data_IF_077329039668
#
_entry.id   IF_077329039668
#
_cell.length_a   1.000
_cell.length_b   1.000
_cell.length_c   1.000
_cell.angle_alpha   90.00
_cell.angle_beta   90.00
_cell.angle_gamma   90.00
#
_symmetry.space_group_name_H-M   'P 1'
#
loop_
_entity.id
_entity.type
_entity.pdbx_description
1 polymer ?
#
# COMPACT_ATOMS: atom_id res chain seq x y z
N UNK A 1 -2.94 -8.03 -1.47
CA UNK A 1 -2.18 -8.35 0.16
C UNK A 1 -3.44 -8.12 1.29
N UNK A 2 -2.98 -9.12 2.70
CA UNK A 2 -4.30 -9.32 3.12
C UNK A 2 -3.09 -8.91 4.48
N UNK A 3 -3.99 -7.76 5.89
CA UNK A 3 -2.71 -7.29 6.90
C UNK A 3 -4.14 -7.41 8.06
N UNK A 4 -3.82 -8.15 9.08
CA UNK A 4 -4.76 -8.41 10.14
C UNK A 4 -3.65 -8.44 11.56
N UNK A 5 -3.55 -7.57 12.06
CA UNK A 5 -3.19 -6.92 13.16
C UNK A 5 -1.63 -7.50 12.67
N UNK A 6 -0.62 -8.11 13.36
CA UNK A 6 0.34 -7.89 12.69
C UNK A 6 0.94 -9.32 11.84
N UNK A 7 0.06 -9.58 11.58
CA UNK A 7 -0.14 -11.01 10.11
C UNK A 7 -0.06 -10.44 8.79
N UNK A 8 1.01 -10.42 7.92
CA UNK A 8 0.98 -10.38 6.79
C UNK A 8 0.54 -11.21 5.71
N UNK A 9 -0.11 -11.49 4.70
CA UNK A 9 -0.66 -12.57 3.58
C UNK A 9 -0.07 -11.81 2.30
N UNK A 10 0.71 -12.61 1.32
CA UNK A 10 0.82 -11.83 -0.34
C UNK A 10 -0.06 -13.12 -0.87
N UNK A 11 -0.62 -12.94 -1.90
CA UNK A 11 -1.49 -13.50 -2.61
C UNK A 11 -0.69 -12.91 -4.37
N UNK A 12 -0.62 -14.44 -4.93
CA UNK A 12 -0.58 -14.37 -6.47
C UNK A 12 -1.68 -14.93 -7.25
N UNK A 13 -2.10 -14.51 -7.91
CA UNK A 13 -3.43 -14.65 -8.43
C UNK A 13 -4.26 -16.08 -8.00
N UNK A 14 -4.41 -15.46 -6.14
CA UNK A 14 -5.31 -15.70 -5.08
C UNK A 14 -4.68 -16.82 -4.65
N UNK A 15 -3.57 -17.54 -4.74
CA UNK A 15 -3.10 -18.55 -3.90
C UNK A 15 -1.88 -17.66 -3.17
N UNK A 16 -1.78 -17.86 -2.04
CA UNK A 16 -0.73 -17.15 -1.26
C UNK A 16 0.75 -17.77 -1.94
N UNK A 17 1.46 -17.30 -1.94
CA UNK A 17 2.98 -17.17 -1.88
C UNK A 17 3.98 -16.74 -0.62
N UNK A 18 3.29 -16.25 0.10
CA UNK A 18 4.24 -15.56 1.18
C UNK A 18 2.99 -15.11 2.84
N UNK A 19 3.51 -15.41 3.91
CA UNK A 19 3.00 -14.82 5.03
C UNK A 19 4.04 -15.08 6.25
N UNK A 20 3.61 -13.68 6.80
CA UNK A 20 4.93 -12.98 7.88
C UNK A 20 3.83 -12.10 8.91
N UNK A 21 4.91 -12.39 9.95
CA UNK A 21 4.61 -11.90 11.13
C UNK A 21 5.60 -10.55 11.57
N UNK A 22 4.72 -9.50 11.68
CA UNK A 22 6.29 -8.33 12.07
C UNK A 22 4.94 -7.51 13.37
N UNK A 23 5.68 -7.18 14.16
CA UNK A 23 4.68 -7.08 15.61
C UNK A 23 5.23 -5.19 15.42
N UNK A 24 6.66 -4.74 14.80
CA UNK A 24 6.65 -3.49 14.80
C UNK A 24 6.26 -2.63 13.70
N UNK A 25 5.53 -3.10 13.21
CA UNK A 25 4.73 -2.06 11.89
C UNK A 25 3.51 -2.36 12.41
N UNK A 26 2.90 -1.51 13.42
CA UNK A 26 1.38 -1.03 13.73
C UNK A 26 0.98 0.22 12.65
N UNK A 27 0.94 0.70 11.92
CA UNK A 27 0.55 1.91 11.18
C UNK A 27 1.91 2.06 10.09
N UNK A 28 1.38 2.82 8.88
CA UNK A 28 2.49 2.62 7.88
C UNK A 28 1.50 3.32 6.39
N UNK A 29 2.76 3.26 5.36
CA UNK A 29 2.30 3.88 3.74
C UNK A 29 2.35 2.42 2.85
N UNK A 30 1.68 2.23 2.36
CA UNK A 30 2.06 1.44 0.98
C UNK A 30 2.29 2.52 -0.24
N UNK A 31 3.20 0.97 -0.52
CA UNK A 31 4.67 1.51 -1.71
C UNK A 31 4.84 0.94 -2.94
N UNK A 32 5.23 1.71 -4.15
CA UNK A 32 5.44 0.26 -5.70
C UNK A 32 6.89 0.99 -5.42
N UNK A 33 8.00 -0.22 -5.87
CA UNK A 33 9.47 -0.07 -6.20
C UNK A 33 9.54 -0.69 -7.19
N UNK A 34 10.43 -0.25 -8.27
CA UNK A 34 10.84 -0.67 -9.23
C UNK A 34 12.10 -0.43 -9.50
N UNK A 35 13.31 -1.24 -9.85
CA UNK A 35 14.59 -1.24 -10.14
C UNK A 35 14.58 0.05 -11.46
N UNK A 36 16.07 0.58 -11.01
CA UNK A 36 16.22 1.57 -12.39
C UNK A 36 16.08 1.10 -13.58
N UNK A 37 15.86 1.43 -14.62
CA UNK A 37 15.49 1.06 -16.11
C UNK A 37 14.50 -0.02 -16.10
N UNK A 38 14.16 -0.38 -15.25
CA UNK A 38 12.78 -1.44 -15.57
C UNK A 38 11.30 -1.09 -15.80
N UNK A 39 10.82 -1.46 -16.53
CA UNK A 39 9.29 -1.01 -17.30
C UNK A 39 8.30 -1.46 -16.53
N UNK A 40 7.92 -1.42 -15.50
CA UNK A 40 6.90 -1.86 -14.53
C UNK A 40 5.99 -1.05 -14.68
N UNK A 41 4.68 -1.79 -15.02
CA UNK A 41 3.24 -1.44 -15.34
C UNK A 41 2.47 -1.34 -13.92
N UNK A 42 1.52 -0.27 -13.28
CA UNK A 42 0.94 -0.40 -12.47
C UNK A 42 -0.56 -0.43 -12.96
N UNK A 43 -1.43 -1.11 -13.18
CA UNK A 43 -3.01 -1.02 -14.06
C UNK A 43 -3.89 -0.26 -12.61
N UNK A 44 -4.03 -1.01 -12.12
CA UNK A 44 -5.10 -0.18 -10.90
C UNK A 44 -4.81 -0.79 -9.60
N UNK A 45 -4.66 -0.42 -8.39
CA UNK A 45 -4.60 -0.25 -6.68
C UNK A 45 -5.87 -0.32 -6.40
N UNK A 46 -6.18 -0.95 -5.17
CA UNK A 46 -7.08 -0.77 -4.34
C UNK A 46 -6.40 -0.90 -3.02
N UNK A 47 -6.81 0.30 -2.07
CA UNK A 47 -6.33 -0.13 -1.09
C UNK A 47 -7.52 0.66 -0.20
N UNK A 48 -7.94 -0.90 0.56
CA UNK A 48 -8.83 -0.59 1.82
C UNK A 48 -8.44 -0.89 3.52
N UNK A 49 -8.88 0.23 3.94
CA UNK A 49 -9.09 -0.41 5.52
C UNK A 49 -10.05 -0.32 5.97
N UNK A 50 -10.60 -0.96 6.72
CA UNK A 50 -12.07 -0.99 7.92
C UNK A 50 -12.74 0.06 7.42
N UNK A 51 -14.15 -0.35 6.67
CA UNK A 51 -14.62 0.32 5.66
C UNK A 51 -15.76 0.95 5.99
N UNK A 52 -15.37 2.11 6.49
CA UNK A 52 -16.19 2.98 7.58
C UNK A 52 -17.04 4.05 6.79
N UNK A 53 -18.09 4.26 6.93
CA UNK A 53 -18.64 5.56 5.79
C UNK A 53 -17.90 6.98 5.92
N UNK A 54 -17.54 7.04 7.01
CA UNK A 54 -16.76 7.97 7.92
C UNK A 54 -15.16 8.23 7.15
N UNK A 55 -14.79 7.04 6.78
CA UNK A 55 -13.49 7.01 5.93
C UNK A 55 -13.69 7.27 4.70
N UNK A 56 -14.47 6.99 3.90
CA UNK A 56 -14.83 7.03 2.61
C UNK A 56 -15.33 8.99 2.78
N UNK A 57 -15.89 9.17 3.76
CA UNK A 57 -16.28 11.18 3.73
C UNK A 57 -14.82 12.02 3.80
N UNK A 58 -13.89 11.32 4.84
CA UNK A 58 -12.60 11.69 5.04
C UNK A 58 -11.92 11.68 3.68
N UNK A 59 -11.48 10.41 2.88
CA UNK A 59 -10.93 10.26 1.87
C UNK A 59 -11.68 11.04 0.34
N UNK A 60 -13.06 11.67 0.67
CA UNK A 60 -13.51 12.63 -0.17
C UNK A 60 -13.00 14.20 0.16
N UNK A 61 -13.15 14.27 1.22
CA UNK A 61 -13.05 15.62 1.94
C UNK A 61 -11.53 16.31 2.08
N UNK A 62 -10.41 15.23 2.05
CA UNK A 62 -8.82 15.28 2.52
C UNK A 62 -8.25 16.16 1.01
N UNK A 63 -7.77 17.41 1.67
CA UNK A 63 -7.09 17.72 0.65
C UNK A 63 -5.59 16.99 -0.19
N UNK A 64 -5.71 16.75 -1.45
CA UNK A 64 -4.38 16.15 -1.79
C UNK A 64 -3.15 17.20 -1.92
N UNK A 65 -2.42 17.07 -1.44
CA UNK A 65 -0.93 17.75 -1.38
C UNK A 65 0.08 16.50 -1.92
N UNK A 66 -0.69 16.90 -3.50
CA UNK A 66 0.81 16.29 -4.32
C UNK A 66 1.84 16.66 -4.51
N UNK A 67 2.83 16.38 -3.07
CA UNK A 67 4.08 16.63 -2.57
C UNK A 67 4.80 15.79 -3.85
N UNK A 68 5.30 15.92 -5.10
CA UNK A 68 6.19 15.62 -6.06
C UNK A 68 7.50 16.14 -5.45
N UNK A 69 8.21 15.52 -3.91
CA UNK A 69 9.30 14.87 -3.75
C UNK A 69 9.81 13.80 -4.66
N UNK A 70 10.31 14.20 -5.74
CA UNK A 70 11.38 12.66 -6.41
C UNK A 70 12.64 12.78 -5.07
N UNK A 71 13.37 12.03 -4.40
CA UNK A 71 14.53 11.82 -3.60
C UNK A 71 15.41 11.77 -5.45
N UNK A 72 15.92 12.59 -5.81
CA UNK A 72 17.18 12.79 -6.61
C UNK A 72 18.30 12.11 -5.53
N UNK A 73 18.55 10.68 -6.07
CA UNK A 73 20.04 10.27 -5.62
C UNK A 73 21.03 10.39 -6.09
N UNK A 74 21.85 11.18 -5.44
CA UNK A 74 24.05 11.31 -5.94
C UNK A 74 23.89 10.01 -5.75
#
# INVERSE_FOLDING_TARGET
>A
MDVRGSQFTTYVQGQVVDNFEDERLAEGGVGFWSPRGDRSLLRWVEVMHQYDYLGRLCALLAPYPLQSGGHQAD
#
